data_IF_684331577475
#
_entry.id   IF_684331577475
#
_cell.length_a   1.000
_cell.length_b   1.000
_cell.length_c   1.000
_cell.angle_alpha   90.00
_cell.angle_beta   90.00
_cell.angle_gamma   90.00
#
_symmetry.space_group_name_H-M   'P 1'
#
loop_
_entity.id
_entity.type
_entity.pdbx_description
1 polymer ?
#
# COMPACT_ATOMS: atom_id res chain seq x y z
N UNK A 1 6.17 -0.60 -7.87
CA UNK A 1 6.03 0.99 -7.13
C UNK A 1 6.83 2.05 -7.75
N UNK A 2 7.00 2.98 -6.71
CA UNK A 2 8.34 4.26 -7.17
C UNK A 2 9.31 3.97 -6.57
N UNK A 3 9.46 3.01 -5.58
CA UNK A 3 10.45 2.81 -4.84
C UNK A 3 10.97 1.58 -4.72
N UNK A 4 10.09 0.53 -4.88
CA UNK A 4 10.75 -1.27 -4.54
C UNK A 4 9.92 -2.04 -5.54
N UNK A 5 9.68 -3.14 -5.36
CA UNK A 5 9.08 -3.90 -6.07
C UNK A 5 7.78 -4.26 -4.93
N UNK A 6 6.79 -4.85 -5.32
CA UNK A 6 5.71 -4.34 -4.01
C UNK A 6 4.78 -6.17 -4.74
N UNK A 7 3.58 -6.44 -3.24
CA UNK A 7 3.01 -7.50 -3.87
C UNK A 7 1.47 -6.55 -3.51
N UNK A 8 0.38 -7.12 -4.24
CA UNK A 8 -0.79 -6.15 -4.40
C UNK A 8 -1.70 -7.49 -4.16
N UNK A 9 -3.34 -6.87 -3.71
CA UNK A 9 -4.50 -7.64 -4.33
C UNK A 9 -5.54 -7.03 -3.57
N UNK A 10 -6.62 -7.39 -4.02
CA UNK A 10 -7.83 -7.02 -4.01
C UNK A 10 -8.24 -6.41 -2.43
N UNK A 11 -8.14 -5.05 -1.64
CA UNK A 11 -8.59 -5.30 -0.23
C UNK A 11 -9.75 -5.59 0.34
N UNK A 12 -10.76 -5.80 -0.57
CA UNK A 12 -11.89 -6.18 -0.21
C UNK A 12 -12.31 -7.74 -0.28
N UNK A 13 -11.34 -8.30 -0.94
CA UNK A 13 -11.02 -10.04 -0.55
C UNK A 13 -10.26 -10.32 -0.01
N UNK A 14 -11.07 -10.78 1.48
CA UNK A 14 -10.10 -11.30 2.81
C UNK A 14 -9.11 -12.37 2.50
N UNK A 15 -9.99 -13.54 1.57
CA UNK A 15 -9.21 -14.01 1.19
C UNK A 15 -7.70 -14.27 0.31
N UNK A 16 -8.03 -13.11 -0.17
CA UNK A 16 -6.75 -12.95 -1.20
C UNK A 16 -5.71 -12.03 -0.20
N UNK A 17 -6.08 -10.91 0.57
CA UNK A 17 -5.26 -10.33 1.61
C UNK A 17 -4.61 -11.61 2.65
N UNK A 18 -5.52 -12.27 3.26
CA UNK A 18 -5.18 -13.60 4.12
C UNK A 18 -3.64 -14.44 3.40
N UNK A 19 -3.99 -14.23 2.06
CA UNK A 19 -3.36 -15.31 1.33
C UNK A 19 -1.72 -14.44 0.81
N UNK A 20 -2.06 -13.16 0.83
CA UNK A 20 -1.20 -11.93 0.33
C UNK A 20 -0.16 -12.67 1.85
N UNK A 21 -1.05 -12.26 3.35
CA UNK A 21 0.02 -12.26 4.47
C UNK A 21 1.08 -13.77 4.52
N UNK A 22 0.05 -14.69 4.32
CA UNK A 22 1.00 -16.10 4.67
C UNK A 22 2.03 -15.78 3.33
N UNK A 23 2.10 -15.57 2.19
CA UNK A 23 2.93 -16.06 1.05
C UNK A 23 4.08 -14.79 1.88
N UNK A 24 4.01 -13.65 2.78
CA UNK A 24 4.97 -12.87 3.59
C UNK A 24 5.45 -13.32 5.03
N UNK A 25 4.75 -14.32 5.54
CA UNK A 25 4.83 -14.93 6.91
C UNK A 25 4.95 -13.31 7.46
N UNK A 26 3.68 -12.63 7.51
CA UNK A 26 3.39 -11.13 7.75
C UNK A 26 1.84 -11.48 8.80
N UNK A 27 2.41 -10.58 10.38
CA UNK A 27 1.52 -10.87 11.26
C UNK A 27 0.37 -9.97 10.70
N UNK A 28 -1.06 -10.08 10.80
CA UNK A 28 -1.79 -9.63 10.17
C UNK A 28 -2.30 -8.13 11.00
N UNK A 29 -1.83 -8.11 12.75
CA UNK A 29 -1.67 -6.64 13.43
C UNK A 29 -0.67 -5.83 12.89
N UNK A 30 0.00 -5.77 11.98
CA UNK A 30 0.65 -5.32 11.42
C UNK A 30 0.23 -4.13 10.62
N UNK A 31 -1.08 -4.39 10.06
CA UNK A 31 -1.77 -3.42 9.27
C UNK A 31 -1.08 -3.56 7.85
N UNK A 32 -1.92 -2.96 6.57
CA UNK A 32 -1.52 -3.13 5.09
C UNK A 32 -1.66 -1.34 4.51
N UNK A 33 -0.98 -1.23 3.26
CA UNK A 33 -0.72 0.38 3.31
C UNK A 33 -1.82 -0.59 1.88
N UNK A 34 -2.90 0.48 1.96
CA UNK A 34 -3.45 0.50 0.45
C UNK A 34 -2.76 1.74 -0.44
N UNK A 35 -2.88 1.31 -1.72
CA UNK A 35 -2.18 2.68 -2.78
C UNK A 35 -3.48 2.95 -3.89
N UNK A 36 -4.00 4.30 -4.12
CA UNK A 36 -4.62 4.43 -5.21
C UNK A 36 -4.01 5.41 -5.81
N UNK A 37 -4.67 5.80 -6.92
CA UNK A 37 -4.58 7.20 -7.88
C UNK A 37 -5.82 8.42 -8.06
N UNK A 38 -6.71 7.82 -7.48
CA UNK A 38 -7.37 8.97 -7.20
C UNK A 38 -8.38 9.02 -5.90
N UNK A 39 -8.52 10.37 -5.20
CA UNK A 39 -8.89 10.36 -3.81
C UNK A 39 -10.33 9.76 -3.27
N UNK A 40 -11.01 9.08 -4.16
CA UNK A 40 -12.10 8.68 -4.16
C UNK A 40 -11.99 6.88 -3.87
N UNK A 41 -10.72 6.83 -4.45
CA UNK A 41 -10.46 5.43 -4.19
C UNK A 41 -10.58 5.01 -3.00
N UNK A 42 -10.31 5.75 -2.30
CA UNK A 42 -10.43 5.42 -0.22
C UNK A 42 -11.66 5.06 0.01
N UNK A 43 -12.71 6.05 -0.28
CA UNK A 43 -14.06 6.11 0.29
C UNK A 43 -14.50 5.23 0.60
N UNK A 44 -14.36 3.46 0.21
CA UNK A 44 -14.74 2.43 1.37
C UNK A 44 -13.74 2.49 2.57
N UNK A 45 -12.61 3.45 2.76
CA UNK A 45 -11.74 2.54 3.45
C UNK A 45 -11.86 3.90 4.73
N UNK A 46 -11.87 5.27 4.42
CA UNK A 46 -11.39 6.06 5.37
C UNK A 46 -12.44 7.56 4.63
N UNK A 47 -12.76 8.14 5.55
CA UNK A 47 -13.33 9.54 5.57
C UNK A 47 -12.28 10.60 5.70
N UNK A 48 -12.11 10.81 4.49
CA UNK A 48 -10.71 11.65 4.05
C UNK A 48 -10.79 13.48 4.01
N UNK A 49 -12.64 13.81 4.39
CA UNK A 49 -12.64 14.98 3.92
C UNK A 49 -11.77 15.90 4.73
N UNK A 50 -12.23 15.55 6.24
CA UNK A 50 -11.22 16.28 7.54
C UNK A 50 -10.22 16.60 7.61
N UNK A 51 -9.08 15.27 6.89
CA UNK A 51 -7.94 15.68 6.14
C UNK A 51 -7.58 16.07 5.26
N UNK A 52 -8.43 16.82 4.90
CA UNK A 52 -7.26 16.80 3.36
C UNK A 52 -6.86 17.41 2.99
N UNK A 53 -6.64 19.03 3.56
CA UNK A 53 -5.59 19.69 3.41
C UNK A 53 -4.48 19.17 3.49
N UNK A 54 -3.96 18.24 4.90
CA UNK A 54 -2.82 17.98 5.57
C UNK A 54 -2.48 16.56 4.26
N UNK A 55 -3.18 15.78 4.03
CA UNK A 55 -3.30 14.96 3.17
C UNK A 55 -2.71 15.18 2.20
N UNK A 56 -2.96 16.58 1.29
CA UNK A 56 -2.68 16.89 -0.33
C UNK A 56 -1.28 17.57 -0.30
N UNK A 57 -1.06 17.81 1.35
CA UNK A 57 1.03 18.59 1.32
C UNK A 57 1.90 17.69 0.80
N UNK A 58 1.85 16.16 0.74
CA UNK A 58 2.38 15.01 0.48
C UNK A 58 1.90 14.37 -0.89
N UNK A 59 0.80 14.13 -1.30
CA UNK A 59 -0.35 13.49 -2.16
C UNK A 59 -0.55 14.28 -3.54
N UNK A 60 -0.40 13.97 -4.75
CA UNK A 60 -0.36 12.37 -4.96
C UNK A 60 1.71 12.65 -4.75
N UNK A 61 2.28 11.76 -4.38
CA UNK A 61 3.04 11.34 -4.04
C UNK A 61 4.26 9.95 -3.46
N UNK A 62 5.03 9.58 -2.85
CA UNK A 62 5.97 8.81 -2.67
C UNK A 62 5.95 9.38 -0.87
N UNK A 63 4.45 9.29 -0.65
CA UNK A 63 4.08 9.28 0.94
C UNK A 63 2.85 8.55 1.74
N UNK A 64 3.29 7.85 2.69
CA UNK A 64 1.94 7.37 3.29
C UNK A 64 1.72 7.45 4.22
N UNK A 65 0.00 8.35 4.46
CA UNK A 65 -0.48 8.92 5.67
C UNK A 65 -0.78 7.64 6.82
N UNK A 66 -1.23 7.69 7.75
CA UNK A 66 -2.23 6.88 8.42
C UNK A 66 -3.12 7.69 8.80
N UNK A 67 -4.51 7.49 8.51
CA UNK A 67 -5.60 7.91 8.39
C UNK A 67 -6.39 7.83 9.53
N UNK A 68 -6.95 7.58 10.63
CA UNK A 68 -8.37 7.29 11.51
C UNK A 68 -9.24 6.90 10.46
N UNK A 69 -9.92 5.65 11.17
CA UNK A 69 -11.49 5.03 10.11
C UNK A 69 -12.22 4.41 11.07
N UNK A 70 -13.28 3.89 10.83
CA UNK A 70 -14.43 3.05 11.83
C UNK A 70 -14.65 2.32 10.70
N UNK A 71 -14.52 2.31 8.93
CA UNK A 71 -14.98 1.78 7.93
C UNK A 71 -14.31 0.16 7.47
N UNK A 72 -12.99 0.43 7.56
CA UNK A 72 -11.69 -0.37 7.00
C UNK A 72 -11.85 -1.57 7.04
N UNK A 73 -11.71 -2.77 6.67
CA UNK A 73 -11.90 -3.82 6.98
C UNK A 73 -10.86 -4.01 8.21
N UNK A 74 -11.15 -4.75 9.29
CA UNK A 74 -9.96 -5.33 10.41
C UNK A 74 -8.59 -6.12 9.34
N UNK A 75 -8.68 -7.12 8.36
CA UNK A 75 -7.69 -7.45 7.78
C UNK A 75 -7.07 -6.53 7.20
N UNK A 76 -7.17 -5.84 6.91
CA UNK A 76 -6.43 -4.71 6.51
C UNK A 76 -6.05 -3.77 7.38
N UNK A 77 -6.83 -3.43 8.55
CA UNK A 77 -6.38 -2.27 9.57
C UNK A 77 -5.32 -3.16 10.67
N UNK A 78 -5.67 -4.58 10.65
CA UNK A 78 -4.82 -5.60 11.50
C UNK A 78 -5.29 -5.14 12.67
N UNK A 79 -6.92 -4.56 13.19
CA UNK A 79 -7.93 -4.47 14.56
C UNK A 79 -7.67 -2.91 14.86
N UNK A 80 -6.49 -1.83 14.61
CA UNK A 80 -6.72 -0.67 14.65
C UNK A 80 -7.59 0.13 14.19
N UNK A 81 -7.90 1.41 14.83
CA UNK A 81 -8.66 2.37 14.51
C UNK A 81 -8.14 3.32 13.42
N UNK A 82 -7.06 2.80 12.51
CA UNK A 82 -6.71 3.50 11.52
C UNK A 82 -6.23 2.92 10.35
N UNK A 83 -6.18 3.57 8.70
CA UNK A 83 -5.59 2.82 7.69
C UNK A 83 -4.40 3.61 7.19
N UNK A 84 -3.40 3.03 6.58
CA UNK A 84 -2.42 3.48 5.71
C UNK A 84 -2.57 3.59 4.67
N UNK A 85 -2.94 4.46 4.08
CA UNK A 85 -3.24 5.33 2.83
C UNK A 85 -1.98 5.46 1.83
N UNK A 86 -1.81 5.68 0.23
CA UNK A 86 -1.00 5.79 0.00
C UNK A 86 -1.78 6.84 -1.67
N UNK A 87 -1.75 8.00 -1.84
CA UNK A 87 -2.25 8.77 -3.47
C UNK A 87 -0.63 8.59 -4.45
N UNK A 88 -0.83 8.65 -5.71
CA UNK A 88 0.35 7.75 -6.12
C UNK A 88 -0.01 8.67 -7.40
N UNK A 89 0.74 9.34 -7.68
CA UNK A 89 1.11 9.85 -9.53
C UNK A 89 2.08 8.78 -10.44
N UNK A 90 2.65 8.14 -10.23
CA UNK A 90 3.38 6.70 -10.57
C UNK A 90 2.22 6.30 -11.62
N UNK A 91 2.74 6.59 -13.05
CA UNK A 91 1.82 5.52 -14.11
C UNK A 91 1.14 4.33 -14.12
N UNK A 92 2.45 3.33 -13.74
CA UNK A 92 1.66 2.12 -13.45
C UNK A 92 1.19 1.97 -12.52
N UNK A 93 1.21 2.15 -11.34
CA UNK A 93 0.09 2.44 -10.53
C UNK A 93 -1.37 2.82 -10.95
N UNK A 94 -1.35 4.68 -11.81
CA UNK A 94 -2.47 4.68 -12.05
C UNK A 94 -3.26 3.30 -13.36
N UNK A 95 -2.10 3.02 -13.84
CA UNK A 95 -3.31 2.22 -14.79
C UNK A 95 -3.77 0.40 -14.03
N UNK A 96 -2.92 0.24 -12.85
CA UNK A 96 -3.54 -0.72 -11.99
C UNK A 96 -4.80 -0.24 -11.62
N UNK A 97 -4.93 0.73 -10.93
CA UNK A 97 -6.26 1.35 -10.00
C UNK A 97 -6.63 1.61 -10.98
N UNK A 98 -6.83 2.26 -11.91
CA UNK A 98 -8.00 2.57 -13.09
C UNK A 98 -8.31 1.18 -13.61
N UNK A 99 -7.41 0.22 -14.13
CA UNK A 99 -8.40 -1.29 -14.66
C UNK A 99 -8.76 -2.04 -13.68
N UNK A 100 -8.64 -1.64 -12.12
CA UNK A 100 -9.06 -2.59 -10.76
C UNK A 100 -10.61 -1.53 -10.73
N UNK A 101 -10.17 -0.18 -10.66
CA UNK A 101 -11.70 0.94 -10.66
C UNK A 101 -11.70 0.75 -8.92
N UNK A 102 -10.56 1.40 -7.90
CA UNK A 102 -10.35 1.37 -6.67
C UNK A 102 -8.76 1.20 -6.48
N UNK A 103 -8.68 1.76 -4.95
CA UNK A 103 -7.54 1.16 -4.30
C UNK A 103 -7.03 -0.17 -4.18
N UNK A 104 -5.70 -1.00 -4.22
CA UNK A 104 -5.19 -2.28 -4.25
C UNK A 104 -4.02 -1.74 -2.64
N UNK A 105 -3.89 -3.49 -2.34
CA UNK A 105 -3.16 -3.71 -1.28
C UNK A 105 -1.38 -3.06 -1.91
N UNK A 106 -0.77 -2.31 -1.19
CA UNK A 106 0.29 -2.70 -1.57
C UNK A 106 1.85 -2.77 -0.35
N UNK A 107 2.46 -3.92 -0.36
CA UNK A 107 3.62 -3.96 0.20
C UNK A 107 4.56 -4.44 -0.59
N UNK A 108 5.62 -4.41 0.34
CA UNK A 108 6.97 -4.60 -0.62
C UNK A 108 7.16 -5.94 -0.67
N UNK A 109 7.51 -6.55 -1.88
CA UNK A 109 8.23 -7.86 -2.09
C UNK A 109 8.94 -8.68 -1.62
N UNK A 110 8.73 -9.23 -0.34
CA UNK A 110 9.71 -9.51 0.34
C UNK A 110 8.68 -10.42 2.04
N UNK A 111 9.60 -11.50 2.12
CA UNK A 111 9.30 -12.08 3.48
C UNK A 111 9.24 -11.04 4.99
N UNK A 112 8.25 -11.29 5.51
CA UNK A 112 8.97 -9.77 6.67
C UNK A 112 10.67 -10.06 7.63
N UNK A 113 11.37 -8.60 7.34
CA UNK A 113 12.38 -9.19 7.90
C UNK A 113 13.47 -9.65 6.76
N UNK A 114 13.00 -9.83 6.06
CA UNK A 114 14.01 -9.78 4.34
C UNK A 114 14.30 -8.50 3.58
N UNK A 115 15.54 -8.27 3.27
CA UNK A 115 15.26 -7.39 1.66
C UNK A 115 14.05 -7.74 0.48
N UNK A 116 13.66 -6.55 0.17
CA UNK A 116 13.09 -6.43 -0.85
C UNK A 116 13.77 -7.08 -1.99
N UNK A 117 12.94 -7.90 -2.63
CA UNK A 117 13.14 -8.27 -4.38
C UNK A 117 13.62 -6.94 -5.23
N UNK A 118 14.48 -6.97 -5.96
CA UNK A 118 15.11 -5.95 -6.94
C UNK A 118 14.52 -6.23 -8.12
N UNK A 119 14.95 -7.72 -8.25
CA UNK A 119 14.68 -8.06 -10.04
C UNK A 119 13.02 -8.42 -10.23
N UNK A 120 13.10 -8.88 -11.28
CA UNK A 120 11.20 -9.86 -11.56
C UNK A 120 11.85 -10.66 -11.39
N UNK A 121 13.00 -11.46 -11.90
CA UNK A 121 14.08 -13.11 -11.41
C UNK A 121 13.47 -13.49 -10.29
N UNK A 122 14.59 -12.30 -9.06
CA UNK A 122 14.03 -12.84 -7.66
C UNK A 122 12.71 -12.63 -7.05
N UNK A 123 11.75 -12.30 -7.88
CA UNK A 123 9.92 -11.82 -7.37
C UNK A 123 9.41 -13.22 -7.70
N UNK A 124 9.68 -13.91 -9.00
CA UNK A 124 9.57 -15.21 -9.95
C UNK A 124 9.97 -15.95 -8.78
N UNK A 125 11.07 -16.04 -8.50
CA UNK A 125 11.73 -17.21 -7.69
C UNK A 125 11.19 -17.14 -6.19
N UNK A 126 10.92 -16.56 -5.84
CA UNK A 126 10.29 -16.45 -4.48
C UNK A 126 8.75 -16.54 -4.36
N UNK A 127 7.99 -16.18 -5.54
CA UNK A 127 6.24 -16.46 -5.54
C UNK A 127 6.14 -16.78 -6.89
N UNK A 128 6.33 -17.83 -7.27
CA UNK A 128 6.01 -18.71 -8.52
C UNK A 128 4.93 -18.91 -8.92
N UNK A 129 3.86 -18.83 -8.19
CA UNK A 129 2.54 -18.35 -9.10
C UNK A 129 1.58 -17.24 -8.46
N UNK A 130 2.67 -16.02 -8.76
CA UNK A 130 2.04 -14.68 -8.86
C UNK A 130 2.19 -14.00 -10.44
N UNK A 131 0.97 -13.34 -10.51
CA UNK A 131 1.14 -12.91 -11.95
C UNK A 131 1.82 -11.46 -11.50
N UNK A 132 2.83 -11.19 -12.71
CA UNK A 132 3.62 -10.17 -12.49
C UNK A 132 3.45 -8.69 -13.34
N UNK A 133 3.30 -7.49 -13.23
CA UNK A 133 3.12 -6.24 -13.54
C UNK A 133 4.44 -5.85 -14.27
N UNK A 134 4.72 -6.09 -14.80
CA UNK A 134 6.20 -5.35 -15.24
C UNK A 134 6.25 -4.26 -15.87
N UNK A 135 7.05 -3.65 -14.80
CA UNK A 135 6.77 -1.89 -15.64
C UNK A 135 8.49 -1.56 -14.53
N UNK A 136 9.24 -0.63 -15.05
CA UNK A 136 10.03 0.06 -14.41
C UNK A 136 9.66 1.01 -13.45
N UNK A 137 10.92 0.86 -12.24
CA UNK A 137 10.63 1.33 -10.73
C UNK A 137 10.78 2.61 -11.09
N UNK A 138 10.06 3.58 -10.07
CA UNK A 138 9.60 5.35 -9.82
C UNK A 138 10.86 5.86 -10.02
N UNK A 139 12.11 5.52 -9.51
CA UNK A 139 13.53 6.36 -9.69
C UNK A 139 13.32 6.72 -7.61
N UNK A 140 12.54 6.38 -6.88
CA UNK A 140 12.18 6.72 -5.52
C UNK A 140 13.14 5.52 -4.82
N UNK A 141 14.41 5.90 -4.05
CA UNK A 141 15.29 5.15 -3.09
C UNK A 141 14.60 4.48 -1.76
N UNK A 142 14.46 3.43 -1.71
CA UNK A 142 14.05 2.69 -0.66
C UNK A 142 12.21 2.68 -0.59
N UNK A 143 11.42 2.10 0.66
CA UNK A 143 10.37 2.57 1.27
C UNK A 143 9.91 3.69 1.28
N UNK A 144 8.87 4.02 1.23
CA UNK A 144 7.95 5.19 1.15
C UNK A 144 7.67 5.63 2.75
N UNK A 145 8.12 6.69 2.57
CA UNK A 145 7.94 7.25 4.36
C UNK A 145 6.45 7.21 4.80
N UNK A 146 6.26 7.00 6.50
CA UNK A 146 5.04 6.78 6.52
C UNK A 146 4.70 7.22 7.84
N UNK A 147 3.69 8.68 7.97
CA UNK A 147 3.46 9.72 8.66
C UNK A 147 1.88 9.72 8.91
N UNK A 148 1.65 9.55 10.45
CA UNK A 148 0.29 9.97 11.09
C UNK A 148 -0.37 11.25 10.93
N UNK A 149 -1.63 11.33 10.04
CA UNK A 149 -1.91 12.76 9.64
C UNK A 149 -2.68 13.32 11.01
N UNK A 150 -2.70 12.86 12.24
CA UNK A 150 -3.60 13.49 13.31
C UNK A 150 -2.18 14.15 14.48
N UNK A 151 -1.21 13.58 14.78
CA UNK A 151 -0.25 13.91 15.64
C UNK A 151 0.92 14.83 14.91
N UNK A 152 0.92 13.98 13.14
CA UNK A 152 2.09 14.20 12.64
C UNK A 152 3.39 14.11 12.53
N UNK A 153 3.37 12.36 13.28
CA UNK A 153 4.34 11.75 14.07
C UNK A 153 4.94 10.79 12.73
N UNK A 154 6.20 11.07 12.63
CA UNK A 154 6.72 9.65 11.74
C UNK A 154 6.82 8.53 12.24
N UNK A 155 6.19 7.38 11.65
CA UNK A 155 6.08 5.90 12.07
C UNK A 155 6.91 5.40 11.02
N UNK A 156 7.39 5.44 10.16
CA UNK A 156 8.32 5.35 9.40
C UNK A 156 9.43 6.42 8.38
N UNK A 157 10.63 6.27 8.68
CA UNK A 157 11.12 7.58 7.79
C UNK A 157 11.58 6.26 6.43
N UNK A 158 11.99 7.15 5.56
CA UNK A 158 12.72 6.54 4.13
C UNK A 158 13.89 6.26 4.03
#
# INVERSE_FOLDING_TARGET
TEGVWGLGCDPMNEKAVKGLLSLKERPIEKGLILIGSDLNHFDAFAKLQEYKHELLTKWPGPHTWIVPTDISPEWITGGKNSVALRLSSYKPVEELCSIFGGAIVSTSANRTGEIPAKTEEEISALYPEIDIYSKPLGGFEGATPIQDVVSGNMVRES
#
